data_IF_865182241993
#
_entry.id   IF_865182241993
#
_cell.length_a   1.000
_cell.length_b   1.000
_cell.length_c   1.000
_cell.angle_alpha   90.00
_cell.angle_beta   90.00
_cell.angle_gamma   90.00
#
_symmetry.space_group_name_H-M   'P 1'
#
loop_
_entity.id
_entity.type
_entity.pdbx_description
1 polymer ?
#
# COMPACT_ATOMS: atom_id res chain seq x y z
N UNK A 1 -7.96 -5.53 -13.37
CA UNK A 1 -7.74 -5.36 -12.15
C UNK A 1 -9.15 -5.20 -11.15
N UNK A 2 -9.21 -5.64 -10.21
CA UNK A 2 -10.38 -5.31 -9.31
C UNK A 2 -9.59 -3.98 -8.13
N UNK A 3 -9.57 -2.76 -9.41
CA UNK A 3 -8.66 -1.85 -8.78
C UNK A 3 -7.95 -1.29 -7.39
N UNK A 4 -9.41 -1.22 -6.96
CA UNK A 4 -9.40 -0.20 -5.50
C UNK A 4 -9.15 -1.31 -4.88
N UNK A 5 -9.23 -1.96 -4.29
CA UNK A 5 -8.71 -2.76 -3.31
C UNK A 5 -6.91 -3.23 -3.18
N UNK A 6 -6.21 -3.84 -4.35
CA UNK A 6 -5.45 -4.23 -4.95
C UNK A 6 -4.45 -3.00 -4.35
N UNK A 7 -5.00 -1.87 -4.96
CA UNK A 7 -4.02 -0.62 -5.12
C UNK A 7 -4.00 -0.46 -3.79
N UNK A 8 -5.10 0.18 -3.26
CA UNK A 8 -5.17 0.35 -1.64
C UNK A 8 -4.33 -0.41 -0.72
N UNK A 9 -4.40 -1.73 -0.86
CA UNK A 9 -3.41 -2.40 -0.09
C UNK A 9 -2.54 -2.46 -0.53
N UNK A 10 -1.43 -2.14 -1.60
CA UNK A 10 -0.07 -2.01 -1.82
C UNK A 10 0.52 -0.39 -1.60
N UNK A 11 -0.77 0.37 -1.46
CA UNK A 11 -0.12 1.83 -1.08
C UNK A 11 0.34 1.51 0.33
N UNK A 12 -0.66 0.88 1.39
CA UNK A 12 -0.58 1.10 2.82
C UNK A 12 0.47 0.26 2.93
N UNK A 13 0.89 -0.68 2.41
CA UNK A 13 1.69 -2.03 2.63
C UNK A 13 3.15 -1.54 2.35
N UNK A 14 2.91 -1.01 1.11
CA UNK A 14 4.23 0.27 1.16
C UNK A 14 4.59 1.24 2.20
N UNK A 15 3.89 2.19 2.10
CA UNK A 15 3.85 3.13 3.50
C UNK A 15 3.40 2.32 5.16
N UNK A 16 3.57 0.89 5.38
CA UNK A 16 4.17 0.56 6.54
C UNK A 16 5.24 0.27 6.55
N UNK A 17 5.83 -0.19 5.36
CA UNK A 17 6.86 -0.69 5.21
C UNK A 17 6.70 -2.64 5.10
N UNK A 18 5.35 -2.75 5.54
CA UNK A 18 5.23 -4.44 5.93
C UNK A 18 3.63 -4.53 5.57
N UNK A 19 2.98 -5.77 5.73
CA UNK A 19 1.63 -5.88 6.21
C UNK A 19 0.76 -4.90 6.66
N UNK A 20 -0.10 -3.97 6.18
CA UNK A 20 -0.58 -2.80 6.95
C UNK A 20 -1.55 -3.52 7.93
N UNK A 21 -2.11 -4.52 8.39
CA UNK A 21 -2.86 -4.95 9.26
C UNK A 21 -1.82 -5.55 10.27
N UNK A 22 -0.69 -5.68 10.12
CA UNK A 22 0.07 -5.57 11.42
C UNK A 22 0.81 -4.08 11.80
N UNK A 23 0.32 -2.68 11.34
CA UNK A 23 0.18 -1.78 11.72
C UNK A 23 -0.82 -0.71 11.95
N UNK A 24 -1.99 -1.11 11.49
CA UNK A 24 -3.09 -0.48 11.57
C UNK A 24 -3.98 -1.28 12.12
N UNK A 25 -5.10 -1.26 13.30
CA UNK A 25 -5.67 -2.13 13.96
C UNK A 25 -6.83 -2.01 13.72
N UNK A 26 -7.34 -1.36 13.21
CA UNK A 26 -9.22 -0.55 12.75
C UNK A 26 -9.28 -0.90 11.20
N UNK A 27 -10.47 -1.31 10.70
CA UNK A 27 -11.13 -1.61 9.63
C UNK A 27 -12.22 -0.57 9.53
N UNK A 28 -12.19 0.15 8.11
CA UNK A 28 -11.57 0.69 7.13
C UNK A 28 -10.25 0.56 7.52
N UNK A 29 -8.94 0.30 6.15
CA UNK A 29 -7.54 0.80 6.80
C UNK A 29 -7.74 2.53 6.56
N UNK A 30 -8.82 3.07 5.75
CA UNK A 30 -8.26 4.92 5.45
C UNK A 30 -8.79 5.51 6.85
N UNK A 31 -9.84 4.88 7.63
CA UNK A 31 -10.23 5.36 9.06
C UNK A 31 -9.71 5.60 10.10
N UNK A 32 -8.39 4.71 10.52
CA UNK A 32 -7.61 4.05 11.17
C UNK A 32 -6.40 4.12 11.03
N UNK A 33 -5.80 4.47 9.95
CA UNK A 33 -4.76 4.60 9.60
C UNK A 33 -3.97 6.23 10.15
N UNK A 34 -2.48 6.11 10.96
CA UNK A 34 -2.35 7.44 11.33
C UNK A 34 -2.02 8.50 10.34
N UNK A 35 -1.85 9.57 10.17
CA UNK A 35 -1.72 10.51 9.00
C UNK A 35 -0.32 10.62 8.20
N UNK A 36 0.49 10.16 9.26
CA UNK A 36 2.01 9.53 8.46
C UNK A 36 1.95 8.91 7.57
N UNK A 37 1.07 7.46 7.93
CA UNK A 37 0.53 6.55 6.67
C UNK A 37 0.09 7.07 5.54
N UNK A 38 -1.09 7.90 5.59
CA UNK A 38 -1.97 8.06 4.95
C UNK A 38 -1.02 9.02 3.80
N UNK A 39 -0.74 10.41 4.27
CA UNK A 39 0.71 11.26 3.66
C UNK A 39 1.09 10.38 2.82
N UNK A 40 2.02 9.80 2.95
CA UNK A 40 2.73 8.49 2.49
C UNK A 40 2.15 7.78 1.59
N UNK A 41 1.02 6.97 1.71
CA UNK A 41 0.35 6.44 0.82
C UNK A 41 -0.28 7.90 -0.42
N UNK A 42 -0.57 8.11 -0.16
CA UNK A 42 -0.84 9.63 -0.99
C UNK A 42 0.18 9.56 -1.96
N UNK A 43 0.94 10.17 -1.34
CA UNK A 43 2.80 10.50 -2.35
C UNK A 43 2.93 9.60 -2.90
N UNK A 44 2.49 8.28 -2.63
CA UNK A 44 3.23 6.92 -3.62
C UNK A 44 2.30 6.94 -4.98
N UNK A 45 0.83 7.07 -4.54
CA UNK A 45 -0.47 7.12 -5.53
C UNK A 45 0.43 8.35 -6.28
N UNK A 46 0.64 9.41 -5.94
CA UNK A 46 0.80 10.48 -6.83
C UNK A 46 1.86 10.22 -7.64
N UNK A 47 2.89 9.60 -7.24
CA UNK A 47 4.38 9.12 -7.92
C UNK A 47 3.97 7.87 -9.02
N UNK A 48 3.37 7.21 -8.72
CA UNK A 48 3.14 6.11 -9.11
C UNK A 48 2.15 6.53 -10.91
N UNK A 49 1.01 7.37 -10.47
CA UNK A 49 0.56 8.60 -11.40
C UNK A 49 1.13 9.13 -12.28
N UNK A 50 2.19 9.43 -11.73
CA UNK A 50 3.38 10.39 -12.66
C UNK A 50 4.29 9.30 -13.16
N UNK A 51 4.35 8.32 -13.02
CA UNK A 51 5.01 7.47 -13.28
C UNK A 51 6.55 7.20 -12.94
N UNK A 52 6.76 8.22 -11.74
CA UNK A 52 8.15 8.04 -10.93
C UNK A 52 8.24 6.64 -9.80
N UNK A 53 6.94 5.99 -9.82
CA UNK A 53 7.26 5.10 -8.99
C UNK A 53 6.14 3.41 -9.42
N UNK A 54 7.32 2.87 -10.00
CA UNK A 54 6.85 1.26 -10.77
C UNK A 54 5.85 0.61 -9.65
N UNK A 55 4.48 1.02 -9.87
CA UNK A 55 3.77 -0.13 -9.36
C UNK A 55 3.56 -1.57 -9.41
N UNK A 56 4.46 -1.95 -10.59
CA UNK A 56 4.63 -3.31 -10.48
C UNK A 56 5.56 -3.64 -9.26
N UNK A 57 6.39 -2.80 -9.15
CA UNK A 57 7.54 -2.93 -8.12
C UNK A 57 7.04 -3.41 -6.64
N UNK A 58 6.15 -2.20 -6.58
CA UNK A 58 5.24 -1.93 -4.98
C UNK A 58 4.56 -3.27 -4.95
N UNK A 59 3.96 -3.54 -5.83
CA UNK A 59 2.81 -4.84 -5.88
C UNK A 59 3.71 -6.29 -5.38
N UNK A 60 4.80 -6.68 -5.88
CA UNK A 60 5.79 -7.60 -5.72
C UNK A 60 6.47 -7.43 -4.56
N UNK A 61 6.90 -6.11 -3.62
CA UNK A 61 7.27 -6.40 -2.51
C UNK A 61 5.72 -6.69 -1.63
N UNK A 62 4.89 -5.65 -2.02
CA UNK A 62 3.28 -5.87 -1.12
C UNK A 62 3.09 -7.74 -1.20
N UNK A 63 3.38 -8.46 -2.08
CA UNK A 63 3.49 -9.99 -2.38
C UNK A 63 4.87 -10.57 -1.63
N UNK A 64 5.24 -10.32 -1.03
CA UNK A 64 6.95 -10.98 -0.46
C UNK A 64 6.15 -10.51 0.95
N UNK A 65 5.80 -9.37 1.83
CA UNK A 65 5.52 -8.95 2.50
C UNK A 65 4.77 -10.07 2.87
N UNK A 66 3.67 -10.57 2.19
CA UNK A 66 2.17 -11.61 2.32
C UNK A 66 2.12 -13.30 2.43
N UNK A 67 3.84 -13.37 1.60
CA UNK A 67 4.17 -14.84 1.78
C UNK A 67 3.87 -15.63 -0.39
N UNK A 68 2.81 -14.21 -0.53
CA UNK A 68 2.30 -14.66 -1.57
C UNK A 68 3.13 -14.60 -2.98
N UNK A 69 4.40 -14.36 -2.94
CA UNK A 69 5.51 -14.55 -4.38
C UNK A 69 5.36 -15.82 -4.78
N UNK A 70 4.78 -16.04 -5.69
CA UNK A 70 4.77 -17.57 -6.50
C UNK A 70 6.10 -17.22 -7.42
#
# INVERSE_FOLDING_TARGET
MRADHCFQRILLDTACGGRWYDHIAGRPAYAHAPDTVLVRAVALARAAAAGEADLATLNRQSLFWRGKMR
#
